data_IF_815455904074
#
_entry.id   IF_815455904074
#
_cell.length_a   1.000
_cell.length_b   1.000
_cell.length_c   1.000
_cell.angle_alpha   90.00
_cell.angle_beta   90.00
_cell.angle_gamma   90.00
#
_symmetry.space_group_name_H-M   'P 1'
#
loop_
_entity.id
_entity.type
_entity.pdbx_description
1 polymer ?
#
# COMPACT_ATOMS: atom_id res chain seq x y z
N UNK A 1 -7.21 19.01 -7.49
CA UNK A 1 -8.11 19.73 -6.75
C UNK A 1 -8.57 20.78 -8.07
N UNK A 2 -6.91 22.00 -8.30
CA UNK A 2 -7.39 22.97 -9.36
C UNK A 2 -7.59 22.38 -10.98
N UNK A 3 -7.17 20.95 -11.26
CA UNK A 3 -7.08 19.99 -12.63
C UNK A 3 -8.62 19.96 -12.18
N UNK A 4 -9.36 19.06 -11.63
CA UNK A 4 -11.35 19.24 -11.69
C UNK A 4 -11.60 20.15 -12.00
N UNK A 5 -11.59 21.39 -11.40
CA UNK A 5 -12.09 22.31 -10.85
C UNK A 5 -11.91 23.03 -12.91
N UNK A 6 -10.59 23.34 -13.21
CA UNK A 6 -10.04 23.74 -14.45
C UNK A 6 -11.05 22.68 -15.63
N UNK A 7 -11.02 21.46 -15.37
CA UNK A 7 -11.65 20.60 -16.55
C UNK A 7 -13.41 20.98 -16.22
N UNK A 8 -13.80 21.29 -15.15
CA UNK A 8 -14.99 21.96 -15.01
C UNK A 8 -15.37 23.10 -15.78
N UNK A 9 -14.46 23.81 -15.70
CA UNK A 9 -14.75 25.35 -15.91
C UNK A 9 -14.60 25.31 -17.58
N UNK A 10 -13.76 24.22 -18.53
CA UNK A 10 -13.82 24.06 -19.47
C UNK A 10 -15.06 23.41 -20.11
N UNK A 11 -15.19 22.60 -19.63
CA UNK A 11 -16.33 21.80 -19.92
C UNK A 11 -17.86 22.77 -20.02
N UNK A 12 -18.42 23.82 -18.93
CA UNK A 12 -18.74 24.76 -18.85
C UNK A 12 -20.02 24.28 -17.54
N UNK A 13 -18.96 23.51 -16.27
CA UNK A 13 -20.01 22.66 -15.52
C UNK A 13 -19.90 23.30 -14.60
N UNK A 14 -20.59 23.17 -13.07
CA UNK A 14 -20.40 23.74 -12.21
C UNK A 14 -19.07 22.68 -10.96
N UNK A 15 -18.56 23.43 -10.11
CA UNK A 15 -17.44 22.62 -9.79
C UNK A 15 -17.97 21.82 -8.90
N UNK A 16 -17.81 20.50 -8.35
CA UNK A 16 -18.34 19.57 -7.35
C UNK A 16 -17.84 19.84 -6.16
N UNK A 17 -18.48 19.42 -5.35
CA UNK A 17 -18.77 19.32 -4.18
C UNK A 17 -17.54 17.80 -4.16
N UNK A 18 -16.17 18.01 -3.14
CA UNK A 18 -15.57 16.93 -3.54
C UNK A 18 -15.41 16.53 -1.79
N UNK A 19 -15.53 15.39 -1.58
CA UNK A 19 -15.23 14.25 -0.45
C UNK A 19 -14.00 13.37 -0.39
N UNK A 20 -13.38 13.69 0.13
CA UNK A 20 -11.78 12.59 0.18
C UNK A 20 -11.89 11.97 1.41
N UNK A 21 -11.85 10.77 0.91
CA UNK A 21 -11.63 9.54 2.42
C UNK A 21 -9.90 8.94 2.75
N UNK A 22 -9.61 9.78 3.48
CA UNK A 22 -8.28 8.96 3.54
C UNK A 22 -8.21 7.90 4.42
N UNK A 23 -7.96 6.97 3.72
CA UNK A 23 -7.97 5.38 3.84
C UNK A 23 -6.35 4.67 4.50
N UNK A 24 -6.29 4.41 5.58
CA UNK A 24 -4.81 3.43 6.84
C UNK A 24 -5.84 2.97 7.55
N UNK A 25 -4.90 1.69 7.78
CA UNK A 25 -5.05 0.58 9.59
C UNK A 25 -5.16 1.58 10.27
N UNK A 26 -6.14 0.55 11.09
CA UNK A 26 -6.18 1.97 12.32
C UNK A 26 -5.58 2.09 13.35
N UNK A 27 -4.02 1.28 13.00
CA UNK A 27 -3.15 1.88 13.67
C UNK A 27 -2.19 3.35 13.10
N UNK A 28 -2.66 3.59 12.38
CA UNK A 28 -2.27 4.78 11.55
C UNK A 28 -2.09 6.39 13.08
N UNK A 29 -1.39 7.09 12.22
CA UNK A 29 -1.90 8.01 13.12
C UNK A 29 -2.54 9.48 12.31
N UNK A 30 -3.54 8.84 12.69
CA UNK A 30 -5.01 10.03 11.87
C UNK A 30 -4.56 11.41 12.47
N UNK A 31 -4.71 11.57 14.07
CA UNK A 31 -4.36 12.89 14.59
C UNK A 31 -3.30 13.78 14.09
N UNK A 32 -2.31 13.13 13.47
CA UNK A 32 -1.01 13.82 12.63
C UNK A 32 -1.42 14.49 11.14
N UNK A 33 -2.54 13.37 11.06
CA UNK A 33 -2.97 13.77 9.57
C UNK A 33 -3.80 14.86 9.81
N UNK A 34 -5.15 14.90 10.54
CA UNK A 34 -6.38 15.88 10.88
C UNK A 34 -5.18 17.11 10.87
N UNK A 35 -4.58 17.40 11.84
CA UNK A 35 -3.78 18.57 12.26
C UNK A 35 -3.19 18.89 10.62
N UNK A 36 -2.83 18.35 10.00
CA UNK A 36 -2.14 19.02 8.44
C UNK A 36 -3.36 19.67 7.41
N UNK A 37 -4.40 18.91 7.85
CA UNK A 37 -5.99 19.28 6.60
C UNK A 37 -6.06 20.89 6.52
N UNK A 38 -5.59 21.90 7.92
CA UNK A 38 -6.23 22.79 7.56
C UNK A 38 -5.27 23.90 6.55
N UNK A 39 -3.85 23.52 6.31
CA UNK A 39 -2.88 24.27 5.70
C UNK A 39 -3.32 24.13 4.15
N UNK A 40 -4.30 23.32 3.59
CA UNK A 40 -5.00 23.13 2.89
C UNK A 40 -6.44 23.74 2.25
N UNK A 41 -6.64 25.08 3.04
CA UNK A 41 -7.92 25.44 3.13
C UNK A 41 -7.78 26.32 2.19
N UNK A 42 -9.28 26.59 1.48
CA UNK A 42 -9.50 27.25 0.10
C UNK A 42 -9.69 26.55 -0.27
N UNK A 43 -10.70 25.71 -0.77
CA UNK A 43 -11.47 24.69 -2.07
C UNK A 43 -12.78 24.21 -1.59
N UNK A 44 -13.48 23.67 -2.11
CA UNK A 44 -14.68 22.96 -1.33
C UNK A 44 -14.42 21.69 -1.45
N UNK A 45 -13.93 21.24 -0.44
CA UNK A 45 -13.37 19.52 -0.15
C UNK A 45 -13.47 19.70 1.44
N UNK A 46 -14.16 18.14 1.44
CA UNK A 46 -14.55 17.67 2.78
C UNK A 46 -14.02 16.26 3.09
N UNK A 47 -12.86 16.14 4.28
CA UNK A 47 -12.01 15.40 4.47
C UNK A 47 -12.20 14.13 5.40
N UNK A 48 -13.18 12.94 5.07
CA UNK A 48 -12.74 11.87 6.44
C UNK A 48 -11.91 11.06 6.26
N UNK A 49 -11.69 10.54 7.55
CA UNK A 49 -11.04 8.99 7.88
C UNK A 49 -11.23 8.00 7.83
N UNK A 50 -10.95 7.07 7.23
CA UNK A 50 -11.39 5.73 7.03
C UNK A 50 -10.26 4.57 7.88
N UNK A 51 -11.02 4.35 8.85
CA UNK A 51 -9.79 3.62 9.33
C UNK A 51 -10.00 1.85 9.71
N UNK A 52 -9.65 1.14 8.43
CA UNK A 52 -9.58 -0.32 7.95
C UNK A 52 -8.56 -1.07 6.70
N UNK A 53 -8.51 -2.13 6.73
CA UNK A 53 -7.34 -2.57 5.69
C UNK A 53 -7.88 -2.44 4.70
N UNK A 54 -7.41 -1.88 3.46
CA UNK A 54 -7.97 -2.11 1.85
C UNK A 54 -8.57 -3.43 1.37
N UNK A 55 -7.95 -4.27 2.09
CA UNK A 55 -7.95 -5.70 1.40
C UNK A 55 -9.18 -6.19 1.97
N UNK A 56 -10.14 -4.85 2.53
CA UNK A 56 -11.77 -5.60 3.36
C UNK A 56 -12.39 -4.80 2.54
N UNK A 57 -14.12 -4.48 2.32
CA UNK A 57 -14.55 -3.52 2.24
C UNK A 57 -14.64 -2.38 3.16
N UNK A 58 -14.78 -1.32 2.64
CA UNK A 58 -14.57 -0.21 3.51
C UNK A 58 -15.65 1.12 2.98
N UNK A 59 -16.18 0.68 2.01
CA UNK A 59 -17.42 1.84 1.38
C UNK A 59 -19.19 1.49 1.29
N UNK A 60 -20.13 2.08 0.83
CA UNK A 60 -21.07 1.47 0.23
C UNK A 60 -20.87 1.03 -1.06
N UNK A 61 -21.48 0.37 -1.19
CA UNK A 61 -22.07 0.33 -2.93
C UNK A 61 -21.68 1.15 -4.20
N UNK A 62 -21.15 1.11 -4.68
CA UNK A 62 -21.33 2.43 -6.00
C UNK A 62 -21.40 3.58 -5.48
N UNK A 63 -20.13 4.31 -4.31
CA UNK A 63 -20.54 5.41 -3.76
C UNK A 63 -18.99 5.95 -4.19
N UNK A 64 -17.72 5.48 -4.66
CA UNK A 64 -16.65 5.93 -4.84
C UNK A 64 -16.17 6.52 -6.38
N UNK A 65 -16.46 7.16 -6.82
CA UNK A 65 -15.86 7.99 -8.35
C UNK A 65 -14.17 7.89 -8.57
N UNK A 66 -13.59 8.00 -7.63
CA UNK A 66 -12.20 7.59 -8.03
C UNK A 66 -11.43 6.85 -6.71
N UNK A 67 -10.45 6.26 -7.30
CA UNK A 67 -9.72 5.50 -6.16
C UNK A 67 -8.15 6.09 -6.47
N UNK A 68 -7.46 6.50 -5.48
CA UNK A 68 -5.65 6.37 -5.36
C UNK A 68 -5.13 5.82 -4.45
N UNK A 69 -4.22 5.01 -4.96
CA UNK A 69 -3.32 4.67 -3.62
C UNK A 69 -1.74 4.43 -4.39
N UNK A 70 -1.32 5.05 -3.65
CA UNK A 70 0.49 5.41 -3.39
C UNK A 70 1.30 4.75 -2.85
N UNK A 71 2.03 3.88 -3.01
CA UNK A 71 3.23 3.13 -1.80
C UNK A 71 2.80 2.12 -0.83
N UNK A 72 1.02 1.73 -1.37
CA UNK A 72 0.47 0.92 -0.16
C UNK A 72 0.78 -0.50 -0.60
N UNK A 73 -0.17 -0.80 -1.70
CA UNK A 73 -0.52 -2.04 -2.48
C UNK A 73 0.13 -3.32 -2.66
N UNK A 74 1.58 -3.33 -2.00
CA UNK A 74 2.84 -3.78 -1.97
C UNK A 74 2.86 -4.19 -0.20
N UNK A 75 2.05 -4.00 0.25
CA UNK A 75 2.15 -4.23 2.06
C UNK A 75 1.30 -5.31 2.07
N UNK A 76 1.90 -6.55 1.83
CA UNK A 76 1.54 -7.88 1.92
C UNK A 76 0.12 -8.04 3.49
N UNK A 77 -1.03 -8.31 3.60
CA UNK A 77 -2.57 -8.60 4.83
C UNK A 77 -1.89 -9.56 5.51
N UNK A 78 -0.83 -10.46 5.45
CA UNK A 78 -0.01 -10.96 6.11
C UNK A 78 0.94 -11.34 6.06
N UNK A 79 1.85 -12.06 6.60
CA UNK A 79 3.32 -12.72 6.43
C UNK A 79 2.61 -14.26 5.75
N UNK A 80 3.33 -14.91 4.54
CA UNK A 80 3.04 -15.73 3.53
C UNK A 80 3.32 -16.63 4.97
N UNK A 81 2.11 -18.00 4.39
CA UNK A 81 2.58 -19.30 4.99
C UNK A 81 3.48 -19.90 4.82
N UNK A 82 4.09 -20.67 5.09
CA UNK A 82 5.00 -21.69 4.89
C UNK A 82 6.71 -20.89 4.56
N UNK A 83 6.70 -19.60 5.16
CA UNK A 83 7.94 -19.27 4.65
C UNK A 83 8.90 -19.33 6.13
N UNK A 84 8.54 -20.00 7.05
CA UNK A 84 9.36 -19.84 8.52
C UNK A 84 10.79 -20.53 8.14
N UNK A 85 11.03 -21.31 7.39
CA UNK A 85 12.23 -21.95 6.76
C UNK A 85 13.28 -20.66 6.35
N UNK A 86 12.66 -19.71 5.95
CA UNK A 86 13.47 -18.27 5.30
C UNK A 86 14.20 -17.91 6.55
N UNK A 87 15.23 -19.07 6.91
CA UNK A 87 16.15 -18.89 8.15
C UNK A 87 17.14 -17.77 7.84
N UNK A 88 17.71 -16.36 8.66
CA UNK A 88 18.59 -15.59 8.20
C UNK A 88 18.23 -14.28 6.74
N UNK A 89 17.11 -14.65 6.73
CA UNK A 89 16.42 -13.50 5.64
C UNK A 89 15.12 -12.73 6.34
N UNK A 90 15.33 -11.49 6.27
CA UNK A 90 13.65 -10.60 6.51
C UNK A 90 12.70 -10.70 5.42
N UNK A 91 13.43 -10.98 4.06
CA UNK A 91 12.66 -11.21 2.95
C UNK A 91 12.87 -12.37 1.82
N UNK A 92 12.53 -11.82 0.88
CA UNK A 92 13.31 -13.11 -0.34
C UNK A 92 14.75 -12.47 -0.42
N UNK A 93 15.56 -13.77 -0.87
CA UNK A 93 16.85 -13.58 -1.16
C UNK A 93 17.25 -14.70 -1.47
N UNK A 94 18.67 -14.54 -2.58
CA UNK A 94 19.53 -15.50 -3.39
C UNK A 94 19.78 -16.77 -1.82
N UNK A 95 19.72 -16.76 -0.93
CA UNK A 95 19.88 -17.46 -0.08
C UNK A 95 18.66 -18.54 0.33
N UNK A 96 17.37 -17.42 0.28
CA UNK A 96 15.94 -18.36 0.75
C UNK A 96 15.81 -19.58 0.00
N UNK A 97 14.82 -20.44 0.42
CA UNK A 97 13.97 -21.92 -0.11
C UNK A 97 13.12 -21.21 -1.19
N UNK A 98 13.12 -22.30 -2.31
CA UNK A 98 12.15 -21.90 -3.50
C UNK A 98 10.94 -21.36 -3.66
N UNK A 99 10.56 -21.98 -2.20
CA UNK A 99 8.84 -22.16 -1.94
C UNK A 99 8.67 -21.13 -1.03
N UNK A 100 9.65 -19.96 -0.64
CA UNK A 100 9.31 -18.49 -0.14
C UNK A 100 8.75 -17.19 -1.04
N UNK A 101 9.75 -17.40 -2.14
CA UNK A 101 9.21 -16.14 -3.41
C UNK A 101 7.68 -16.93 -3.77
N UNK A 102 7.53 -18.43 -4.29
CA UNK A 102 6.05 -18.55 -4.37
C UNK A 102 4.99 -18.29 -3.49
N UNK A 103 5.67 -18.40 -2.03
CA UNK A 103 4.30 -18.37 -1.02
C UNK A 103 4.22 -16.76 -0.88
N UNK A 104 4.89 -15.59 -1.00
CA UNK A 104 4.93 -14.74 -1.26
C UNK A 104 3.95 -13.85 -2.33
N UNK A 105 4.41 -14.36 -3.79
CA UNK A 105 3.72 -14.63 -4.93
C UNK A 105 2.16 -14.61 -4.53
N UNK A 106 1.89 -15.96 -4.10
CA UNK A 106 0.49 -16.50 -3.59
C UNK A 106 -0.30 -15.34 -2.95
N UNK A 107 0.64 -14.87 -2.04
CA UNK A 107 -0.02 -14.20 -0.71
C UNK A 107 -0.63 -12.72 -1.64
N UNK A 108 0.30 -12.06 -2.46
CA UNK A 108 0.20 -11.18 -3.10
C UNK A 108 -1.24 -11.30 -3.99
N UNK A 109 -0.94 -12.14 -5.03
CA UNK A 109 -2.09 -12.43 -6.07
C UNK A 109 -3.65 -12.33 -5.09
N UNK A 110 -3.51 -12.79 -4.09
CA UNK A 110 -4.43 -13.44 -2.98
C UNK A 110 -5.55 -11.93 -2.95
N UNK A 111 -4.07 -11.30 -1.73
CA UNK A 111 -4.42 -9.81 -1.52
C UNK A 111 -5.16 -8.87 -2.32
N UNK A 112 -4.14 -8.42 -3.50
CA UNK A 112 -4.64 -7.93 -4.91
C UNK A 112 -5.85 -8.05 -5.31
N UNK A 113 -5.89 -9.34 -5.37
CA UNK A 113 -7.75 -9.92 -5.79
C UNK A 113 -8.42 -9.61 -5.39
N UNK A 114 -8.46 -9.39 -3.87
CA UNK A 114 -9.16 -9.07 -2.93
C UNK A 114 -9.75 -7.81 -3.00
N UNK A 115 -8.23 -7.00 -3.16
CA UNK A 115 -8.72 -5.25 -2.83
C UNK A 115 -9.30 -4.99 -4.61
N UNK A 116 -9.11 -5.86 -5.36
CA UNK A 116 -9.64 -5.00 -7.19
C UNK A 116 -11.22 -5.90 -6.59
N UNK A 117 -11.63 -6.89 -6.39
CA UNK A 117 -12.60 -7.04 -5.98
C UNK A 117 -13.72 -6.31 -5.29
N UNK A 118 -13.10 -5.79 -3.93
CA UNK A 118 -13.76 -4.82 -3.17
C UNK A 118 -13.80 -3.39 -4.06
N UNK A 119 -12.99 -3.38 -4.48
CA UNK A 119 -13.20 -1.37 -5.44
C UNK A 119 -13.99 -1.56 -6.53
N UNK A 120 -14.06 -3.02 -7.00
CA UNK A 120 -15.29 -2.87 -7.88
C UNK A 120 -16.50 -3.12 -7.42
N UNK A 121 -16.63 -3.43 -6.18
CA UNK A 121 -18.21 -3.33 -5.62
C UNK A 121 -18.65 -1.85 -5.59
N UNK A 122 -17.57 -1.12 -4.82
CA UNK A 122 -17.44 0.30 -4.12
C UNK A 122 -17.40 0.95 -4.95
N UNK A 123 -17.00 1.54 -5.98
CA UNK A 123 -16.95 1.92 -7.10
C UNK A 123 -18.26 2.23 -8.51
N UNK A 124 -18.46 3.28 -8.49
CA UNK A 124 -19.67 4.09 -9.71
C UNK A 124 -19.14 2.96 -11.11
N UNK A 125 -20.12 2.79 -11.83
CA UNK A 125 -19.81 2.84 -12.80
C UNK A 125 -19.13 3.75 -13.98
N UNK A 126 -18.23 3.29 -14.32
CA UNK A 126 -17.28 4.35 -15.00
C UNK A 126 -16.12 5.10 -13.91
N UNK A 127 -16.19 4.56 -12.79
CA UNK A 127 -15.61 5.03 -11.60
C UNK A 127 -13.72 4.54 -12.65
N UNK A 128 -13.03 5.49 -11.95
CA UNK A 128 -11.26 4.96 -12.28
C UNK A 128 -10.48 4.82 -11.02
N UNK A 129 -9.20 4.16 -11.16
CA UNK A 129 -8.32 3.84 -9.91
C UNK A 129 -7.01 4.36 -10.92
N UNK A 130 -5.88 5.33 -9.93
CA UNK A 130 -4.52 5.13 -10.50
C UNK A 130 -4.59 4.88 -9.07
N UNK A 131 -3.23 3.59 -9.36
CA UNK A 131 -2.59 3.06 -8.37
C UNK A 131 -1.06 3.07 -8.83
N UNK A 132 -0.32 3.31 -7.82
CA UNK A 132 1.43 3.25 -8.33
C UNK A 132 1.81 2.48 -6.83
N UNK A 133 2.41 1.48 -6.97
CA UNK A 133 3.51 0.69 -6.27
C UNK A 133 4.96 0.27 -6.76
N UNK A 134 5.42 0.00 -5.32
CA UNK A 134 6.62 -0.76 -5.74
C UNK A 134 6.90 -1.70 -6.78
N UNK A 135 7.08 -2.03 -7.40
CA UNK A 135 7.21 -3.45 -8.55
C UNK A 135 8.53 -3.54 -8.85
N UNK A 136 8.64 -4.64 -10.22
CA UNK A 136 10.37 -5.14 -10.17
C UNK A 136 10.34 -5.37 -11.82
N UNK A 137 11.50 -4.71 -12.40
CA UNK A 137 11.48 -5.40 -14.06
C UNK A 137 12.21 -6.33 -14.56
N UNK A 138 12.48 -7.01 -13.13
CA UNK A 138 13.67 -8.15 -13.47
C UNK A 138 12.49 -9.66 -12.92
N UNK A 139 12.53 -10.43 -13.69
CA UNK A 139 11.97 -11.53 -13.46
C UNK A 139 12.46 -12.59 -12.18
N UNK A 140 13.81 -12.46 -11.96
CA UNK A 140 13.83 -13.05 -10.53
C UNK A 140 13.54 -12.43 -9.20
N UNK A 141 13.38 -12.76 -8.88
CA UNK A 141 12.92 -12.05 -7.28
C UNK A 141 13.91 -12.15 -6.30
N UNK A 142 14.79 -12.56 -6.45
CA UNK A 142 15.76 -12.43 -5.88
C UNK A 142 16.86 -11.13 -6.03
N UNK A 143 16.81 -10.23 -7.26
CA UNK A 143 17.53 -9.57 -7.96
C UNK A 143 17.29 -8.40 -6.78
N UNK A 144 18.31 -7.61 -7.35
CA UNK A 144 18.84 -5.88 -7.04
C UNK A 144 18.18 -4.83 -6.78
N UNK A 145 16.86 -4.79 -7.87
CA UNK A 145 16.00 -3.79 -8.18
C UNK A 145 14.88 -3.83 -7.11
N UNK A 146 14.36 -5.11 -6.55
CA UNK A 146 13.22 -5.13 -5.59
C UNK A 146 13.79 -5.27 -3.98
N UNK A 147 14.73 -6.16 -4.31
CA UNK A 147 15.17 -6.44 -2.47
C UNK A 147 16.26 -5.83 -1.83
N UNK A 148 16.94 -5.27 -2.57
CA UNK A 148 18.29 -4.20 -1.86
C UNK A 148 18.43 -3.77 -0.33
N UNK A 149 16.92 -3.39 -0.18
CA UNK A 149 16.86 -2.43 1.09
C UNK A 149 16.81 -3.56 1.99
N UNK A 150 16.22 -4.82 1.73
CA UNK A 150 16.04 -6.21 2.78
C UNK A 150 16.73 -6.68 2.92
N UNK A 151 17.71 -6.68 1.67
CA UNK A 151 18.98 -7.31 1.94
C UNK A 151 19.98 -6.89 2.71
N UNK A 152 20.40 -5.33 2.49
CA UNK A 152 20.83 -4.63 3.44
C UNK A 152 20.56 -4.75 4.78
N UNK A 153 19.25 -4.56 5.52
CA UNK A 153 19.12 -4.50 6.52
C UNK A 153 18.88 -5.38 7.00
N UNK A 154 18.46 -7.15 6.18
CA UNK A 154 19.22 -8.06 7.09
C UNK A 154 20.22 -8.48 7.57
N UNK A 155 21.55 -8.44 6.64
CA UNK A 155 22.59 -7.62 7.13
C UNK A 155 22.92 -7.32 7.94
N UNK A 156 22.72 -5.71 8.47
CA UNK A 156 22.57 -5.03 9.89
C UNK A 156 22.45 -5.48 10.87
N UNK A 157 21.09 -6.07 10.43
CA UNK A 157 20.49 -7.24 11.27
C UNK A 157 21.25 -8.45 12.06
N UNK A 158 22.14 -8.92 11.05
CA UNK A 158 22.60 -10.30 11.29
C UNK A 158 24.18 -9.95 11.75
N UNK A 159 25.02 -8.21 11.70
CA UNK A 159 25.89 -8.08 12.33
C UNK A 159 25.68 -7.25 13.54
N UNK A 160 24.53 -6.60 13.75
CA UNK A 160 24.46 -6.57 15.47
C UNK A 160 23.96 -7.99 16.04
N UNK A 161 23.60 -8.52 15.87
CA UNK A 161 23.31 -10.24 16.39
C UNK A 161 24.36 -10.72 16.81
N UNK A 162 25.83 -10.78 16.10
CA UNK A 162 27.06 -11.16 16.06
C UNK A 162 27.85 -10.49 16.90
N UNK A 163 27.44 -8.97 17.13
CA UNK A 163 27.84 -8.15 18.07
C UNK A 163 27.43 -8.72 19.36
N UNK A 164 26.44 -8.84 19.59
CA UNK A 164 25.72 -9.55 21.05
C UNK A 164 26.13 -10.83 21.35
N UNK A 165 26.66 -11.63 20.50
CA UNK A 165 27.37 -13.05 20.55
C UNK A 165 28.87 -13.05 20.94
N UNK A 166 29.42 -12.01 20.75
CA UNK A 166 31.11 -11.34 20.74
C UNK A 166 31.26 -11.00 22.24
N UNK A 167 30.03 -10.69 22.71
CA UNK A 167 29.80 -9.64 23.80
C UNK A 167 29.75 -10.44 25.07
N UNK A 168 29.64 -11.98 25.27
CA UNK A 168 29.17 -12.89 25.92
C UNK A 168 28.41 -12.84 27.19
N UNK A 169 27.36 -12.38 26.60
CA UNK A 169 26.20 -12.57 28.00
C UNK A 169 25.29 -13.83 27.46
#
# INVERSE_FOLDING_TARGET
MDIIASVCRQAHWESPELQVFLNDLPQNDFNTVFKSIPAFNGKPCFVAGVAGSFYQRLFPSKSIHFVHSSYSLHWLSKVPRGVEANKGNLYIAKTSPPNVSKAYSEQYRNDFSRFLRFRSEEMITEGRMLLTFIGRSITDPTSKDCCTIWDLFTKSLLDLVAEVHWIGV
#
